data_IF_702418455218
#
_entry.id   IF_702418455218
#
_cell.length_a   1.000
_cell.length_b   1.000
_cell.length_c   1.000
_cell.angle_alpha   90.00
_cell.angle_beta   90.00
_cell.angle_gamma   90.00
#
_symmetry.space_group_name_H-M   'P 1'
#
loop_
_entity.id
_entity.type
_entity.pdbx_description
1 polymer ?
#
# COMPACT_ATOMS: atom_id res chain seq x y z
N UNK A 1 -18.01 9.06 -23.73
CA UNK A 1 -18.26 9.32 -22.27
C UNK A 1 -18.58 10.91 -22.30
N UNK A 2 -19.15 11.29 -21.43
CA UNK A 2 -19.41 13.07 -21.35
C UNK A 2 -18.29 13.34 -20.38
N UNK A 3 -18.48 14.89 -20.61
CA UNK A 3 -16.62 15.44 -20.22
C UNK A 3 -17.09 15.97 -19.01
N UNK A 4 -18.09 15.90 -18.68
CA UNK A 4 -19.10 15.97 -17.29
C UNK A 4 -18.48 15.03 -16.41
N UNK A 5 -18.49 13.78 -16.68
CA UNK A 5 -18.31 12.87 -15.62
C UNK A 5 -16.94 12.86 -15.54
N UNK A 6 -16.18 13.09 -16.79
CA UNK A 6 -14.15 13.13 -16.64
C UNK A 6 -14.17 14.15 -15.08
N UNK A 7 -14.08 15.06 -15.37
CA UNK A 7 -14.40 16.44 -14.66
C UNK A 7 -14.63 16.29 -13.15
N UNK A 8 -15.74 15.91 -12.99
CA UNK A 8 -16.41 15.09 -11.24
C UNK A 8 -15.57 13.73 -10.99
N UNK A 9 -15.12 13.17 -11.65
CA UNK A 9 -14.30 11.94 -11.13
C UNK A 9 -12.43 12.63 -11.01
N UNK A 10 -12.07 13.32 -12.02
CA UNK A 10 -10.86 13.81 -11.97
C UNK A 10 -10.76 15.07 -10.59
N UNK A 11 -11.58 15.58 -10.26
CA UNK A 11 -12.17 16.46 -8.94
C UNK A 11 -12.26 15.36 -7.59
N UNK A 12 -13.14 14.54 -7.66
CA UNK A 12 -12.97 13.55 -6.78
C UNK A 12 -11.71 12.64 -6.24
N UNK A 13 -10.83 12.58 -7.46
CA UNK A 13 -9.45 12.33 -7.63
C UNK A 13 -8.72 13.09 -6.86
N UNK A 14 -8.51 14.41 -7.80
CA UNK A 14 -8.00 15.89 -6.66
C UNK A 14 -7.95 15.27 -5.39
N UNK A 15 -8.86 15.64 -5.36
CA UNK A 15 -9.63 15.83 -3.63
C UNK A 15 -9.27 14.50 -2.42
N UNK A 16 -8.87 13.87 -3.11
CA UNK A 16 -8.70 12.54 -2.65
C UNK A 16 -7.14 11.90 -2.25
N UNK A 17 -6.24 12.50 -3.19
CA UNK A 17 -5.10 12.45 -3.74
C UNK A 17 -3.98 12.78 -2.67
N UNK A 18 -4.27 14.60 -1.68
CA UNK A 18 -3.70 14.77 -0.60
C UNK A 18 -4.16 13.92 1.07
N UNK A 19 -5.48 13.11 1.24
CA UNK A 19 -6.13 12.85 2.15
C UNK A 19 -5.61 11.56 2.65
N UNK A 20 -5.30 10.85 2.35
CA UNK A 20 -4.47 9.38 2.28
C UNK A 20 -3.26 8.89 2.83
N UNK A 21 -2.86 9.84 4.33
CA UNK A 21 -1.92 9.49 5.09
C UNK A 21 -1.74 8.11 5.60
N UNK A 22 -1.09 7.31 4.92
CA UNK A 22 -0.68 5.71 5.14
C UNK A 22 0.52 5.75 5.90
N UNK A 23 0.89 5.33 7.20
CA UNK A 23 1.75 5.17 8.10
C UNK A 23 2.06 3.54 8.09
N UNK A 24 2.91 3.21 7.40
CA UNK A 24 3.36 1.83 8.25
C UNK A 24 4.53 1.61 9.06
N UNK A 25 4.52 0.94 10.48
CA UNK A 25 5.78 0.53 11.33
C UNK A 25 5.71 -0.89 11.51
N UNK A 26 6.80 -1.41 11.14
CA UNK A 26 7.48 -2.77 11.14
C UNK A 26 8.59 -2.70 12.79
N UNK A 27 8.39 -3.71 13.44
CA UNK A 27 9.26 -4.10 14.65
C UNK A 27 9.14 -5.58 14.70
N UNK A 28 10.30 -6.15 15.31
CA UNK A 28 9.87 -7.45 15.42
C UNK A 28 8.84 -8.21 15.78
N UNK A 29 8.36 -9.12 15.44
CA UNK A 29 6.93 -9.71 16.04
C UNK A 29 5.51 -8.91 15.62
N UNK A 30 5.60 -7.51 14.91
CA UNK A 30 4.56 -6.64 15.43
C UNK A 30 5.06 -5.91 13.95
N UNK A 31 3.29 -5.50 13.52
CA UNK A 31 3.48 -4.84 12.41
C UNK A 31 2.31 -3.93 12.61
N UNK A 32 2.39 -2.58 12.13
CA UNK A 32 1.17 -1.69 12.53
C UNK A 32 0.53 -0.48 11.09
N UNK A 33 -0.18 -0.50 11.00
CA UNK A 33 -0.23 0.18 9.71
C UNK A 33 -1.57 1.56 10.11
N UNK A 34 -1.73 2.66 10.41
CA UNK A 34 -2.47 3.82 10.43
C UNK A 34 -2.25 4.25 9.30
N UNK A 35 -3.86 4.17 9.00
CA UNK A 35 -4.40 5.20 7.93
C UNK A 35 -5.25 5.90 8.58
N UNK A 36 -4.91 7.61 7.75
CA UNK A 36 -5.59 8.25 7.96
C UNK A 36 -6.98 8.56 7.18
N UNK A 37 -8.36 8.35 7.71
CA UNK A 37 -9.96 8.85 6.74
C UNK A 37 -10.06 10.04 7.19
N UNK A 38 -10.65 10.65 6.19
CA UNK A 38 -10.67 12.13 6.32
C UNK A 38 -12.00 12.63 7.21
N UNK A 39 -11.41 13.86 8.62
CA UNK A 39 -11.93 14.13 9.16
C UNK A 39 -11.58 13.62 10.58
N UNK A 40 -10.80 11.99 10.83
CA UNK A 40 -10.23 11.38 12.08
C UNK A 40 -11.64 10.43 11.92
N UNK A 41 -11.71 9.13 12.47
CA UNK A 41 -10.51 8.60 13.30
C UNK A 41 -9.35 7.82 12.30
N UNK A 42 -8.19 7.65 12.66
CA UNK A 42 -7.02 6.48 12.04
C UNK A 42 -7.74 5.43 12.06
N UNK A 43 -7.35 4.51 11.16
CA UNK A 43 -7.78 3.47 11.31
C UNK A 43 -6.26 2.43 11.34
N UNK A 44 -6.16 2.10 12.74
CA UNK A 44 -5.15 1.41 13.15
C UNK A 44 -5.23 -0.27 13.14
N UNK A 45 -4.39 -1.29 12.15
CA UNK A 45 -4.30 -2.15 11.81
C UNK A 45 -2.70 -2.85 13.03
N UNK A 46 -3.11 -3.63 13.76
CA UNK A 46 -2.15 -4.40 14.39
C UNK A 46 -1.89 -5.94 13.99
N UNK A 47 -0.55 -6.49 13.21
CA UNK A 47 -0.46 -7.88 12.97
C UNK A 47 0.73 -8.17 13.69
N UNK A 48 0.70 -9.29 13.11
CA UNK A 48 2.37 -10.32 13.89
C UNK A 48 3.30 -10.03 12.72
N UNK A 49 2.97 -9.88 11.39
CA UNK A 49 3.83 -9.87 10.09
C UNK A 49 3.36 -9.24 9.04
N UNK A 50 4.12 -9.33 7.81
CA UNK A 50 3.98 -8.81 6.65
C UNK A 50 3.52 -9.97 6.07
N UNK A 51 2.87 -10.98 5.50
CA UNK A 51 3.13 -11.79 4.40
C UNK A 51 3.30 -11.77 2.99
N UNK A 52 2.81 -10.68 2.55
CA UNK A 52 3.02 -10.29 1.65
C UNK A 52 3.11 -8.95 1.17
N UNK A 53 3.85 -8.67 -0.15
CA UNK A 53 4.02 -6.84 -1.07
C UNK A 53 4.08 -6.96 -2.36
N UNK A 54 3.53 -6.72 -2.94
CA UNK A 54 2.58 -6.44 -4.59
C UNK A 54 2.61 -5.54 -4.39
N UNK A 55 2.69 -4.80 -5.72
CA UNK A 55 2.57 -3.88 -6.75
C UNK A 55 0.80 -4.12 -6.78
N UNK A 56 0.22 -2.86 -7.15
CA UNK A 56 -1.54 -1.99 -6.84
C UNK A 56 -2.00 -2.19 -8.86
N UNK A 57 -1.39 -3.05 -9.00
CA UNK A 57 -1.57 -3.25 -10.61
C UNK A 57 -1.60 -5.07 -10.74
N UNK A 58 -2.38 -5.63 -12.01
CA UNK A 58 -3.00 -6.68 -12.61
C UNK A 58 -1.15 -6.73 -12.82
N UNK A 59 -1.20 -8.25 -12.40
CA UNK A 59 -0.01 -9.12 -12.35
C UNK A 59 1.69 -8.51 -12.18
N UNK A 60 1.31 -7.95 -10.56
CA UNK A 60 2.47 -6.98 -10.29
C UNK A 60 2.96 -6.54 -10.87
N UNK A 61 2.48 -5.87 -12.77
CA UNK A 61 3.01 -5.00 -13.28
C UNK A 61 3.85 -3.27 -12.92
N UNK A 62 4.98 -2.55 -12.57
CA UNK A 62 5.13 -2.13 -11.35
C UNK A 62 4.95 -0.39 -12.93
N UNK A 63 4.65 -0.99 -14.04
CA UNK A 63 5.02 0.78 -14.81
C UNK A 63 3.02 0.86 -14.41
N UNK A 64 2.05 -0.18 -14.58
CA UNK A 64 0.51 0.06 -14.29
C UNK A 64 0.22 0.58 -13.64
N UNK A 65 1.40 -0.11 -12.11
CA UNK A 65 1.13 0.24 -10.57
C UNK A 65 0.55 1.72 -10.04
N UNK A 66 -0.47 1.66 -9.37
CA UNK A 66 -1.04 2.55 -8.59
C UNK A 66 0.07 3.19 -7.06
N UNK A 67 0.16 1.78 -6.67
CA UNK A 67 0.91 1.96 -5.21
C UNK A 67 1.13 0.36 -5.03
N UNK A 68 1.27 0.16 -3.80
CA UNK A 68 1.40 -1.15 -3.35
C UNK A 68 0.20 -2.16 -2.31
N UNK A 69 0.08 -2.85 -2.29
CA UNK A 69 -0.87 -3.77 -1.38
C UNK A 69 0.08 -4.56 -0.77
N UNK A 70 0.32 -4.72 0.54
CA UNK A 70 0.81 -4.94 1.80
C UNK A 70 -0.67 -5.77 2.34
N UNK A 71 -0.06 -7.27 2.56
CA UNK A 71 -0.82 -8.06 3.24
C UNK A 71 0.22 -8.84 5.25
N UNK A 72 -1.09 -8.53 5.61
CA UNK A 72 -0.45 -8.63 7.05
C UNK A 72 -1.68 -9.44 7.74
N UNK A 73 -0.95 -10.68 8.26
CA UNK A 73 -1.83 -11.52 8.65
C UNK A 73 -3.31 -12.03 7.69
N UNK A 74 -2.82 -12.48 6.54
CA UNK A 74 -4.41 -12.78 5.44
C UNK A 74 -4.79 -11.13 5.40
N UNK A 75 -4.27 -10.29 5.71
CA UNK A 75 -6.02 -8.65 5.27
C UNK A 75 -4.94 -8.33 4.44
N UNK A 76 -5.18 -7.59 3.46
CA UNK A 76 -4.82 -6.75 2.33
C UNK A 76 -4.76 -5.10 2.90
N UNK A 77 -3.49 -4.28 2.54
CA UNK A 77 -3.82 -3.37 2.29
C UNK A 77 -3.29 -2.20 1.23
N UNK A 78 -4.63 -1.94 0.43
CA UNK A 78 -3.69 -0.55 -0.86
C UNK A 78 -3.43 0.30 -0.84
N UNK A 79 -2.31 0.99 -0.28
CA UNK A 79 -1.69 2.00 -0.23
C UNK A 79 -1.10 2.33 -1.53
N UNK A 80 -2.07 3.86 -1.81
CA UNK A 80 -1.71 4.63 -3.51
C UNK A 80 -0.09 5.35 -3.05
N UNK A 81 0.76 4.90 -3.65
CA UNK A 81 1.90 5.82 -3.21
C UNK A 81 2.65 5.91 -4.84
N UNK A 82 1.95 6.93 -5.93
CA UNK A 82 1.96 6.91 -7.22
C UNK A 82 3.96 7.81 -7.30
N UNK A 83 4.67 8.28 -6.23
CA UNK A 83 5.75 9.31 -6.32
C UNK A 83 7.29 8.27 -6.32
N UNK A 84 6.67 7.74 -5.34
CA UNK A 84 7.76 6.54 -4.45
C UNK A 84 7.59 4.89 -4.22
N UNK A 85 6.40 4.36 -5.26
CA UNK A 85 6.08 2.86 -4.97
C UNK A 85 6.87 2.28 -5.07
N UNK A 86 8.04 2.09 -5.99
CA UNK A 86 9.23 1.55 -6.19
C UNK A 86 10.38 1.53 -4.84
N UNK A 87 10.93 2.63 -4.64
CA UNK A 87 11.25 3.18 -2.89
C UNK A 87 10.65 2.75 -1.68
N UNK A 88 8.67 2.66 -2.24
CA UNK A 88 8.27 1.87 -0.70
C UNK A 88 8.59 0.38 -0.66
N UNK A 89 7.77 -0.13 -1.75
CA UNK A 89 8.32 -1.67 -2.82
C UNK A 89 9.41 -2.19 -1.91
N UNK A 90 10.20 -1.28 -2.19
CA UNK A 90 11.68 -2.05 -2.13
C UNK A 90 11.81 -2.24 -0.33
N UNK A 91 11.71 -0.95 0.31
CA UNK A 91 12.10 -1.00 1.22
C UNK A 91 10.79 -1.74 2.40
N UNK A 92 10.40 -2.12 1.99
CA UNK A 92 9.50 -3.31 2.78
C UNK A 92 9.81 -4.85 2.60
N UNK A 93 10.30 -5.25 1.37
CA UNK A 93 10.91 -6.20 0.88
C UNK A 93 12.08 -6.18 2.00
N UNK A 94 12.85 -5.24 1.98
CA UNK A 94 14.03 -5.12 2.70
C UNK A 94 13.61 -5.53 4.45
N UNK A 95 12.92 -4.55 4.73
CA UNK A 95 11.99 -5.00 6.03
C UNK A 95 11.54 -6.47 6.38
N UNK A 96 11.20 -6.98 6.00
CA UNK A 96 10.81 -8.35 5.38
C UNK A 96 11.20 -9.13 5.63
N UNK A 97 13.08 -9.08 4.71
CA UNK A 97 14.01 -9.92 4.74
C UNK A 97 14.65 -9.57 6.08
N UNK A 98 15.05 -8.75 6.56
CA UNK A 98 15.73 -8.65 8.11
C UNK A 98 14.92 -8.35 9.11
N UNK A 99 13.50 -9.19 9.12
CA UNK A 99 12.62 -9.63 10.22
C UNK A 99 12.60 -11.24 10.18
N UNK A 100 13.09 -11.72 9.27
CA UNK A 100 13.05 -13.27 8.88
C UNK A 100 11.72 -13.52 7.86
N UNK A 101 10.93 -13.26 7.26
CA UNK A 101 10.01 -12.77 6.73
C UNK A 101 10.47 -12.98 5.55
N UNK A 102 10.16 -14.30 4.50
CA UNK A 102 10.32 -14.40 3.45
C UNK A 102 8.97 -14.01 2.81
N UNK A 103 9.04 -12.98 1.09
CA UNK A 103 7.65 -12.93 1.20
C UNK A 103 7.53 -14.88 0.35
N UNK A 104 5.97 -14.55 0.57
CA UNK A 104 5.76 -16.28 -0.14
C UNK A 104 6.09 -15.82 -1.59
N UNK A 105 6.92 -16.89 -2.28
CA UNK A 105 7.07 -17.23 -3.59
C UNK A 105 5.98 -16.98 -4.44
N UNK A 106 6.37 -16.54 -5.32
CA UNK A 106 5.42 -15.60 -6.67
C UNK A 106 5.43 -15.26 -7.62
N UNK A 107 6.67 -14.21 -7.88
CA UNK A 107 7.58 -13.56 -8.66
C UNK A 107 8.73 -13.13 -8.93
N UNK A 108 9.46 -13.67 -9.00
CA UNK A 108 10.64 -13.34 -8.81
C UNK A 108 11.22 -12.29 -10.44
N UNK A 109 12.37 -11.21 -10.36
CA UNK A 109 12.64 -10.51 -11.07
C UNK A 109 13.09 -10.74 -12.41
#
# INVERSE_FOLDING_TARGET
MSLRALTISSVIYLLLIPWLDCKITVAPGRVRIARRLCRVPYYWYTGQSITDVCYDSDWDDEDTATGVVVSIDSKQFHIVAPRQKTAFYRRLLLLMRTNGLAPVDGVAP
#
